data_IF_301825885682
#
_entry.id   IF_301825885682
#
_cell.length_a   1.000
_cell.length_b   1.000
_cell.length_c   1.000
_cell.angle_alpha   90.00
_cell.angle_beta   90.00
_cell.angle_gamma   90.00
#
_symmetry.space_group_name_H-M   'P 1'
#
loop_
_entity.id
_entity.type
_entity.pdbx_description
1 polymer ?
#
# COMPACT_ATOMS: atom_id res chain seq x y z
N UNK A 1 -3.15 4.66 -28.95
CA UNK A 1 -2.77 4.64 -27.35
C UNK A 1 -3.37 6.03 -26.97
N UNK A 2 -4.01 6.06 -26.23
CA UNK A 2 -4.85 7.68 -25.45
C UNK A 2 -4.27 7.73 -24.34
N UNK A 3 -3.20 9.07 -24.71
CA UNK A 3 -1.63 9.33 -24.03
C UNK A 3 -2.93 10.18 -22.86
N UNK A 4 -3.22 9.77 -21.71
CA UNK A 4 -4.05 10.00 -20.75
C UNK A 4 -2.85 10.52 -19.58
N UNK A 5 -2.26 11.52 -19.46
CA UNK A 5 -1.08 11.77 -18.73
C UNK A 5 -1.61 11.59 -17.19
N UNK A 6 -0.97 10.51 -16.21
CA UNK A 6 -1.28 10.49 -14.91
C UNK A 6 -0.86 10.79 -14.23
N UNK A 7 -1.00 11.38 -12.94
CA UNK A 7 -0.38 11.93 -12.01
C UNK A 7 -0.23 11.30 -10.81
N UNK A 8 0.80 11.64 -10.18
CA UNK A 8 1.35 10.79 -8.80
C UNK A 8 1.88 11.96 -7.55
N UNK A 9 1.43 11.92 -6.66
CA UNK A 9 1.71 12.60 -5.61
C UNK A 9 2.54 11.88 -4.25
N UNK A 10 3.90 12.00 -3.92
CA UNK A 10 4.19 11.69 -3.00
C UNK A 10 4.37 12.53 -1.80
N UNK A 11 3.18 12.06 -0.47
CA UNK A 11 2.83 12.97 0.46
C UNK A 11 3.73 12.37 1.49
N UNK A 12 4.69 11.46 1.36
CA UNK A 12 5.81 11.07 3.11
C UNK A 12 7.17 11.81 2.03
N UNK A 13 8.16 11.84 3.12
CA UNK A 13 9.31 12.19 2.41
C UNK A 13 9.76 11.06 1.84
N UNK A 14 10.21 11.48 0.06
CA UNK A 14 11.28 10.03 -0.36
C UNK A 14 12.24 9.12 -0.30
N UNK A 15 12.68 9.86 1.10
CA UNK A 15 13.70 8.89 1.97
C UNK A 15 12.97 7.52 2.58
N UNK A 16 11.80 7.48 2.41
CA UNK A 16 10.93 6.10 3.26
C UNK A 16 10.48 5.33 2.44
N UNK A 17 10.90 4.44 2.53
CA UNK A 17 10.76 2.90 1.46
C UNK A 17 9.81 2.84 0.59
N UNK A 18 8.05 3.54 1.25
CA UNK A 18 7.36 3.45 0.01
C UNK A 18 7.39 4.61 -1.10
N UNK A 19 7.64 5.98 -0.59
CA UNK A 19 7.28 7.02 -1.14
C UNK A 19 8.89 6.66 -2.37
N UNK A 20 9.65 6.41 -1.69
CA UNK A 20 11.15 6.22 -2.62
C UNK A 20 10.54 4.94 -4.01
N UNK A 21 10.24 3.63 -3.13
CA UNK A 21 9.40 3.26 -4.68
C UNK A 21 8.35 3.39 -5.47
N UNK A 22 7.45 4.01 -4.89
CA UNK A 22 6.39 4.78 -5.01
C UNK A 22 6.59 5.71 -6.61
N UNK A 23 7.82 6.75 -5.75
CA UNK A 23 8.26 7.48 -6.89
C UNK A 23 9.05 6.76 -8.12
N UNK A 24 9.91 6.25 -7.75
CA UNK A 24 10.45 5.22 -9.00
C UNK A 24 9.92 4.36 -9.90
N UNK A 25 8.87 4.06 -9.24
CA UNK A 25 8.08 3.03 -10.30
C UNK A 25 7.24 4.09 -11.23
N UNK A 26 6.91 5.33 -10.56
CA UNK A 26 5.76 5.53 -11.69
C UNK A 26 7.28 6.90 -12.82
N UNK A 27 7.80 7.08 -11.95
CA UNK A 27 8.67 7.89 -13.27
C UNK A 27 9.49 6.71 -14.21
N UNK A 28 9.59 5.35 -13.97
CA UNK A 28 9.74 4.55 -15.04
C UNK A 28 8.75 4.22 -15.98
N UNK A 29 7.25 4.72 -15.28
CA UNK A 29 6.42 4.49 -16.25
C UNK A 29 6.08 5.82 -16.61
N UNK A 30 6.63 6.72 -17.13
CA UNK A 30 6.32 7.88 -17.69
C UNK A 30 5.46 8.83 -16.61
N UNK A 31 4.76 8.62 -15.78
CA UNK A 31 3.64 9.13 -14.74
C UNK A 31 4.41 10.23 -14.42
N UNK A 32 3.91 11.76 -14.47
CA UNK A 32 4.17 12.76 -14.07
C UNK A 32 4.28 13.07 -12.51
N UNK A 33 5.27 13.23 -11.66
CA UNK A 33 5.11 13.11 -10.18
C UNK A 33 5.56 14.32 -10.01
N UNK A 34 4.69 14.66 -8.91
CA UNK A 34 4.84 16.15 -8.01
C UNK A 34 5.60 15.15 -6.94
N UNK A 35 6.57 16.00 -6.17
CA UNK A 35 7.39 15.96 -4.82
C UNK A 35 7.25 17.44 -3.65
N UNK A 36 6.40 16.70 -3.24
CA UNK A 36 6.40 18.26 -2.15
C UNK A 36 7.15 17.66 -0.71
N UNK A 37 7.66 19.04 -0.37
CA UNK A 37 8.18 18.72 1.16
C UNK A 37 6.96 18.50 2.11
N UNK A 38 7.52 17.74 2.85
CA UNK A 38 6.55 17.15 3.30
C UNK A 38 7.38 17.13 5.30
N UNK A 39 6.11 17.55 6.30
CA UNK A 39 4.38 17.37 5.74
C UNK A 39 3.88 18.07 5.37
N UNK A 40 3.13 18.02 4.27
CA UNK A 40 2.18 19.14 3.10
C UNK A 40 0.83 19.04 4.59
N UNK A 41 0.49 20.16 5.31
CA UNK A 41 -0.24 20.82 5.60
C UNK A 41 -1.84 20.46 4.46
N UNK A 42 -2.95 19.55 4.97
CA UNK A 42 -3.64 18.76 4.74
C UNK A 42 -4.95 19.94 3.46
N UNK A 43 -4.96 21.32 3.68
CA UNK A 43 -5.09 22.54 2.60
C UNK A 43 -4.69 21.92 1.40
N UNK A 44 -3.03 22.52 1.68
CA UNK A 44 -2.13 22.66 0.61
C UNK A 44 -2.12 21.11 -0.08
N UNK A 45 -2.21 19.71 0.65
CA UNK A 45 -2.72 18.77 -0.44
C UNK A 45 -3.72 18.85 -0.93
N UNK A 46 -5.19 19.01 -0.48
CA UNK A 46 -5.97 19.11 -1.29
C UNK A 46 -6.15 20.09 -2.33
N UNK A 47 -5.34 21.39 -2.41
CA UNK A 47 -5.18 22.06 -3.52
C UNK A 47 -4.69 21.83 -4.57
N UNK A 48 -3.60 20.84 -4.33
CA UNK A 48 -2.57 20.02 -5.08
C UNK A 48 -3.41 19.17 -6.02
N UNK A 49 -4.15 18.22 -5.15
CA UNK A 49 -4.89 17.13 -5.79
C UNK A 49 -6.23 17.72 -6.86
N UNK A 50 -6.68 18.78 -6.50
CA UNK A 50 -7.48 19.46 -7.31
C UNK A 50 -7.00 20.03 -8.15
N UNK A 51 -5.71 20.59 -8.46
CA UNK A 51 -5.36 21.62 -9.37
C UNK A 51 -4.56 20.70 -10.80
N UNK A 52 -3.97 19.62 -9.36
CA UNK A 52 -3.34 18.85 -10.77
C UNK A 52 -3.72 17.64 -11.42
N UNK A 53 -5.24 17.29 -10.49
CA UNK A 53 -5.97 16.57 -11.31
C UNK A 53 -5.29 15.19 -10.15
N UNK A 54 -4.37 14.87 -9.40
CA UNK A 54 -3.66 13.48 -8.72
C UNK A 54 -4.45 12.67 -9.10
N UNK A 55 -4.08 11.46 -9.64
CA UNK A 55 -4.95 10.43 -9.29
C UNK A 55 -4.50 9.16 -8.45
N UNK A 56 -3.11 9.43 -7.56
CA UNK A 56 -2.64 8.53 -7.09
C UNK A 56 -1.68 9.21 -6.02
N UNK A 57 -2.04 8.74 -4.77
CA UNK A 57 -1.08 9.45 -3.71
C UNK A 57 -0.81 8.43 -2.39
N UNK A 58 0.77 8.49 -2.12
CA UNK A 58 1.03 8.25 -0.97
C UNK A 58 0.93 8.66 0.09
N UNK A 59 0.37 7.80 1.38
CA UNK A 59 -0.13 8.58 2.59
C UNK A 59 0.30 8.08 3.89
N UNK A 60 1.14 8.88 4.86
CA UNK A 60 0.74 8.08 6.17
C UNK A 60 -0.23 8.01 6.93
N UNK A 61 -0.57 7.62 8.12
CA UNK A 61 -1.87 7.30 8.78
C UNK A 61 -2.35 8.94 9.58
N UNK A 62 -1.57 9.75 9.88
CA UNK A 62 -2.14 10.85 10.26
C UNK A 62 -2.70 11.95 9.19
N UNK A 63 -1.93 11.84 8.07
CA UNK A 63 -2.94 12.17 6.48
C UNK A 63 -4.08 11.65 6.48
N UNK A 64 -4.08 10.28 6.27
CA UNK A 64 -5.01 9.52 6.01
C UNK A 64 -6.19 10.67 7.60
N UNK A 65 -5.90 10.16 8.31
CA UNK A 65 -7.13 10.88 9.50
C UNK A 65 -7.11 12.23 9.11
N UNK A 66 -6.18 13.12 8.78
CA UNK A 66 -7.13 14.20 8.36
C UNK A 66 -7.84 13.99 7.10
N UNK A 67 -7.61 13.26 5.79
CA UNK A 67 -9.02 13.08 5.15
C UNK A 67 -9.96 12.47 5.08
N UNK A 68 -9.96 11.94 6.25
CA UNK A 68 -11.02 11.32 7.08
C UNK A 68 -12.25 12.11 7.49
N UNK A 69 -11.67 12.96 8.62
CA UNK A 69 -11.94 14.00 9.51
C UNK A 69 -12.33 15.16 8.82
N UNK A 70 -11.18 15.95 8.25
CA UNK A 70 -11.07 17.30 8.55
C UNK A 70 -11.94 18.17 7.68
N UNK A 71 -13.43 18.89 8.33
CA UNK A 71 -14.32 19.50 6.63
C UNK A 71 -13.52 20.42 6.10
N UNK A 72 -11.82 20.61 6.21
CA UNK A 72 -11.76 21.24 5.20
C UNK A 72 -11.99 20.42 3.92
N UNK A 73 -11.57 19.51 3.58
CA UNK A 73 -11.13 18.24 2.20
C UNK A 73 -12.76 17.89 1.94
N UNK A 74 -13.87 19.01 2.66
CA UNK A 74 -15.20 18.86 1.64
C UNK A 74 -15.27 19.61 0.86
N UNK A 75 -14.33 20.81 0.78
CA UNK A 75 -13.93 21.92 -0.55
C UNK A 75 -13.55 21.62 -1.27
N UNK A 76 -12.81 21.05 -1.68
CA UNK A 76 -11.94 20.33 -2.84
C UNK A 76 -12.58 19.71 -3.18
N UNK A 77 -12.93 19.87 -4.74
CA UNK A 77 -13.03 18.63 -5.40
C UNK A 77 -11.59 17.56 -5.98
N UNK A 78 -12.04 16.05 -5.43
CA UNK A 78 -10.60 15.13 -5.38
C UNK A 78 -11.47 14.01 -6.13
N UNK A 79 -12.35 13.87 -6.78
CA UNK A 79 -12.85 12.96 -7.76
C UNK A 79 -12.06 12.27 -8.79
N UNK A 80 -10.72 13.25 -9.14
CA UNK A 80 -9.44 12.82 -9.95
C UNK A 80 -8.78 11.16 -9.31
N UNK A 81 -9.18 11.70 -7.65
CA UNK A 81 -8.12 10.56 -6.75
C UNK A 81 -8.88 9.06 -7.03
N UNK A 82 -8.06 8.34 -7.67
CA UNK A 82 -8.58 6.82 -7.92
C UNK A 82 -7.66 5.73 -6.77
N UNK A 83 -6.73 6.16 -5.97
CA UNK A 83 -6.46 5.55 -4.72
C UNK A 83 -4.87 6.19 -4.01
N UNK A 84 -5.35 5.82 -2.99
CA UNK A 84 -4.50 6.00 -1.75
C UNK A 84 -3.42 4.93 -1.48
N UNK A 85 -1.69 4.70 -1.91
CA UNK A 85 -1.11 4.00 -0.92
C UNK A 85 -1.00 4.03 0.43
N UNK A 86 -0.85 3.45 1.25
CA UNK A 86 -0.54 3.75 2.35
C UNK A 86 0.32 2.22 3.07
N UNK A 87 1.36 2.54 4.02
CA UNK A 87 2.09 1.40 4.48
C UNK A 87 2.96 2.05 5.62
N UNK A 88 3.78 0.87 5.89
CA UNK A 88 4.90 1.58 7.37
C UNK A 88 4.54 1.60 8.72
N UNK A 89 2.78 1.33 8.87
CA UNK A 89 1.72 1.68 9.81
C UNK A 89 0.53 1.02 9.33
N UNK A 90 0.12 0.00 10.18
CA UNK A 90 -1.43 -0.71 10.35
C UNK A 90 -2.37 0.22 10.16
N UNK A 91 -3.20 0.10 8.71
CA UNK A 91 -4.86 0.95 8.54
C UNK A 91 -5.87 -0.06 9.18
N UNK A 92 -6.62 0.56 10.04
CA UNK A 92 -7.89 0.40 10.44
C UNK A 92 -8.58 0.21 9.61
N UNK A 93 -9.56 -0.92 9.05
CA UNK A 93 -10.88 -0.62 7.99
C UNK A 93 -11.45 -0.06 8.52
N UNK A 94 -11.75 0.20 9.68
CA UNK A 94 -13.15 2.06 9.82
C UNK A 94 -12.33 2.93 9.20
N UNK A 95 -10.77 2.93 9.11
CA UNK A 95 -10.50 4.42 8.40
C UNK A 95 -10.57 4.15 6.21
N UNK A 96 -10.15 2.90 6.32
CA UNK A 96 -10.46 2.47 4.38
C UNK A 96 -12.11 2.55 4.40
N UNK A 97 -12.38 2.31 4.98
CA UNK A 97 -14.20 2.58 4.83
C UNK A 97 -14.68 3.61 4.55
N UNK A 98 -13.93 4.86 5.68
CA UNK A 98 -14.31 6.07 5.94
C UNK A 98 -14.03 6.80 4.80
N UNK A 99 -12.78 6.54 4.36
CA UNK A 99 -11.86 7.43 3.12
C UNK A 99 -12.69 6.68 2.18
N UNK A 100 -12.93 5.54 1.48
CA UNK A 100 -13.81 5.31 0.42
C UNK A 100 -15.22 5.58 0.31
N UNK A 101 -15.94 6.20 1.19
CA UNK A 101 -17.08 6.90 1.73
C UNK A 101 -17.11 8.01 1.41
N UNK A 102 -16.12 8.83 1.79
CA UNK A 102 -15.94 10.44 1.79
C UNK A 102 -15.69 10.59 0.51
N UNK A 103 -14.62 9.68 -0.15
CA UNK A 103 -13.67 10.36 -1.18
C UNK A 103 -13.94 9.53 -2.69
N UNK A 104 -15.00 8.71 -2.70
CA UNK A 104 -15.27 7.98 -3.19
C UNK A 104 -13.74 7.08 -3.74
N UNK A 105 -12.67 6.54 -3.50
CA UNK A 105 -11.31 6.27 -3.62
C UNK A 105 -10.89 5.19 -2.59
N UNK A 106 -10.33 4.03 -3.31
CA UNK A 106 -9.85 2.97 -2.65
C UNK A 106 -8.23 3.25 -2.24
N UNK A 107 -8.49 2.92 -0.63
CA UNK A 107 -6.92 2.68 0.18
C UNK A 107 -6.38 1.25 0.18
N UNK A 108 -5.60 1.57 -0.14
CA UNK A 108 -4.43 0.08 -0.36
C UNK A 108 -3.50 0.06 0.73
N UNK A 109 -3.42 -0.51 2.11
CA UNK A 109 -2.49 -1.10 3.04
C UNK A 109 -1.54 -1.46 2.32
N UNK A 110 -0.75 -1.25 2.38
CA UNK A 110 0.60 -1.73 1.87
C UNK A 110 2.06 -2.65 2.95
N UNK A 111 2.37 -3.78 3.42
CA UNK A 111 3.21 -4.24 4.16
C UNK A 111 4.41 -4.06 3.87
N UNK A 112 5.49 -3.96 4.87
CA UNK A 112 6.94 -3.87 4.64
C UNK A 112 7.84 -3.35 5.36
N UNK A 113 9.32 -3.37 5.17
CA UNK A 113 10.32 -2.74 6.25
C UNK A 113 11.38 -2.17 5.11
N UNK A 114 12.19 -1.52 5.82
CA UNK A 114 13.30 -1.36 5.15
C UNK A 114 14.13 -2.34 4.72
N UNK A 115 14.48 -3.59 4.99
CA UNK A 115 15.24 -4.72 4.95
C UNK A 115 14.36 -5.55 4.36
N UNK A 116 12.98 -5.43 4.02
CA UNK A 116 12.41 -6.03 2.98
C UNK A 116 11.55 -5.75 1.77
N UNK A 117 11.78 -4.26 1.66
CA UNK A 117 11.23 -3.63 0.67
C UNK A 117 9.50 -3.48 0.79
N UNK A 118 9.05 -3.43 -0.26
CA UNK A 118 7.19 -3.16 -0.28
C UNK A 118 6.77 -4.55 -0.52
N UNK A 119 5.68 -5.25 1.03
CA UNK A 119 5.41 -6.53 0.46
C UNK A 119 3.97 -6.01 0.27
N UNK A 120 3.29 -6.15 -1.09
CA UNK A 120 2.11 -6.16 -1.28
C UNK A 120 1.01 -7.10 -1.24
N UNK A 121 0.16 -7.56 -0.22
CA UNK A 121 -0.70 -9.01 -0.09
C UNK A 121 -1.87 -8.41 -0.43
N UNK A 122 -2.60 -8.35 -1.40
CA UNK A 122 -4.01 -8.01 -1.73
C UNK A 122 -4.56 -9.81 -1.48
N UNK A 123 -5.45 -9.37 -0.44
CA UNK A 123 -6.14 -10.31 -0.26
C UNK A 123 -7.49 -10.40 -1.97
N UNK A 124 -7.93 -11.38 -2.39
CA UNK A 124 -8.60 -11.01 -3.31
C UNK A 124 -10.49 -10.85 -2.97
N UNK A 125 -10.19 -11.29 -1.56
CA UNK A 125 -11.66 -11.17 -0.94
C UNK A 125 -11.17 -10.61 0.39
N UNK A 126 -12.26 -9.65 0.90
CA UNK A 126 -12.03 -9.66 1.94
C UNK A 126 -13.09 -10.55 2.80
N UNK A 127 -12.98 -11.82 2.49
CA UNK A 127 -13.93 -13.08 3.03
C UNK A 127 -12.86 -13.68 4.36
N UNK A 128 -12.87 -12.69 5.21
CA UNK A 128 -12.19 -13.69 6.51
C UNK A 128 -12.90 -14.88 6.79
N UNK A 129 -11.47 -15.82 6.61
CA UNK A 129 -12.14 -17.02 6.07
C UNK A 129 -13.44 -17.37 6.99
N UNK A 130 -14.31 -17.73 6.89
CA UNK A 130 -15.51 -18.11 7.60
C UNK A 130 -15.13 -18.94 8.50
N UNK A 131 -15.52 -18.79 9.93
CA UNK A 131 -15.25 -19.46 10.99
C UNK A 131 -15.07 -20.99 11.21
N UNK A 132 -15.43 -21.70 9.77
CA UNK A 132 -15.18 -22.76 9.37
C UNK A 132 -14.22 -23.07 8.39
N UNK A 133 -13.18 -22.10 7.83
CA UNK A 133 -11.82 -22.31 7.22
C UNK A 133 -10.68 -22.35 8.16
N UNK A 134 -10.31 -24.03 8.33
CA UNK A 134 -9.29 -24.54 8.90
C UNK A 134 -8.26 -24.55 7.35
N UNK A 135 -7.14 -23.73 7.96
CA UNK A 135 -6.02 -23.71 7.07
C UNK A 135 -5.64 -25.55 7.63
N UNK A 136 -5.79 -26.41 6.60
CA UNK A 136 -5.53 -27.81 6.69
C UNK A 136 -4.00 -28.10 6.81
N UNK A 137 -3.47 -28.02 7.65
CA UNK A 137 -2.39 -27.93 8.11
C UNK A 137 -1.45 -26.46 9.23
N UNK A 138 -2.54 -25.69 9.02
CA UNK A 138 -1.93 -24.23 9.51
C UNK A 138 -0.14 -24.05 10.38
N UNK A 139 -0.22 -23.88 11.27
CA UNK A 139 1.28 -23.62 11.90
C UNK A 139 2.33 -24.95 11.62
N UNK A 140 1.80 -26.18 11.09
CA UNK A 140 2.01 -27.36 11.35
C UNK A 140 2.99 -27.13 9.48
N UNK A 141 2.29 -26.47 8.61
CA UNK A 141 3.27 -26.14 7.91
C UNK A 141 4.86 -25.29 8.40
N UNK A 142 5.16 -25.34 9.47
CA UNK A 142 6.14 -24.53 10.26
C UNK A 142 6.91 -25.74 10.88
N UNK A 143 6.54 -26.21 11.32
CA UNK A 143 6.53 -28.09 12.14
C UNK A 143 7.58 -28.73 10.43
N UNK A 144 6.88 -28.56 9.34
CA UNK A 144 7.38 -29.52 8.62
C UNK A 144 8.68 -28.81 7.31
N UNK A 145 9.03 -27.83 7.80
CA UNK A 145 10.05 -27.31 7.23
C UNK A 145 11.81 -27.37 7.92
N UNK A 146 12.27 -28.27 6.20
CA UNK A 146 13.39 -28.83 6.42
C UNK A 146 14.59 -27.62 7.59
N UNK A 147 15.36 -28.52 8.70
CA UNK A 147 15.59 -28.02 9.60
C UNK A 147 17.11 -28.29 9.23
N UNK A 148 18.19 -27.77 9.75
CA UNK A 148 19.21 -28.41 9.68
C UNK A 148 19.55 -28.62 10.98
N UNK A 149 20.54 -29.49 11.20
CA UNK A 149 20.83 -29.62 12.52
C UNK A 149 20.90 -29.08 14.00
N UNK A 150 20.91 -27.94 13.67
CA UNK A 150 20.61 -26.64 14.70
C UNK A 150 20.04 -25.65 14.74
N UNK A 151 18.82 -26.76 14.36
CA UNK A 151 17.58 -26.03 14.36
C UNK A 151 16.93 -24.73 13.81
N UNK A 152 18.15 -24.35 12.32
CA UNK A 152 17.78 -23.46 11.67
C UNK A 152 17.03 -23.51 10.07
N UNK A 153 16.22 -23.14 9.54
CA UNK A 153 15.83 -23.60 7.90
C UNK A 153 16.79 -23.91 6.99
N UNK A 154 16.61 -25.06 6.90
CA UNK A 154 17.81 -25.69 5.85
C UNK A 154 16.93 -24.47 4.08
N UNK A 155 17.59 -23.87 3.63
CA UNK A 155 17.45 -22.92 2.58
C UNK A 155 17.42 -23.79 1.53
N UNK A 156 18.25 -24.79 1.38
CA UNK A 156 18.86 -25.73 0.43
C UNK A 156 17.62 -26.85 -0.07
N UNK A 157 17.32 -27.30 1.17
CA UNK A 157 16.13 -28.42 1.27
C UNK A 157 14.97 -27.93 0.29
N UNK A 158 14.76 -26.64 1.14
CA UNK A 158 13.43 -26.10 0.91
C UNK A 158 13.23 -25.45 -0.63
N UNK A 159 14.32 -25.18 -1.14
CA UNK A 159 14.51 -24.44 -2.76
C UNK A 159 13.74 -25.67 -3.46
N UNK A 160 14.79 -26.85 -3.66
CA UNK A 160 14.63 -28.10 -3.94
C UNK A 160 13.37 -28.84 -3.91
N UNK A 161 12.84 -28.67 -2.37
CA UNK A 161 11.22 -29.11 -2.15
C UNK A 161 10.36 -28.15 -3.54
N UNK A 162 10.47 -26.68 -3.53
CA UNK A 162 9.71 -26.08 -3.99
C UNK A 162 9.81 -25.99 -5.39
N UNK A 163 11.28 -26.53 -6.06
CA UNK A 163 11.09 -26.89 -7.70
C UNK A 163 10.56 -27.90 -8.07
N UNK A 164 10.22 -28.99 -6.85
CA UNK A 164 9.36 -30.25 -7.40
C UNK A 164 7.74 -29.99 -7.40
N UNK A 165 7.48 -28.65 -6.92
CA UNK A 165 5.83 -28.30 -6.51
C UNK A 165 5.65 -27.53 -8.00
N UNK A 166 6.68 -27.58 -8.73
CA UNK A 166 6.14 -26.21 -10.00
C UNK A 166 5.90 -27.11 -10.94
N UNK A 167 6.67 -28.26 -11.08
CA UNK A 167 5.96 -29.59 -12.16
C UNK A 167 5.07 -30.40 -12.00
#
# INVERSE_FOLDING_TARGET
MSNTDHYFLACQPVSTIIDNIGTQVRIQRRVRTLICESPLPIERLCTVIEKYKIEQITALMWTLLELARSSVVDRFDMSSLKFILSGGQHVPDTVQETIKQRLGTDLVSIHGGTEAWIVSSRSLGDEVPKEGMKLDGGAKFLARLPLTKSEKLDRMRLRLQAEVEVE
#
